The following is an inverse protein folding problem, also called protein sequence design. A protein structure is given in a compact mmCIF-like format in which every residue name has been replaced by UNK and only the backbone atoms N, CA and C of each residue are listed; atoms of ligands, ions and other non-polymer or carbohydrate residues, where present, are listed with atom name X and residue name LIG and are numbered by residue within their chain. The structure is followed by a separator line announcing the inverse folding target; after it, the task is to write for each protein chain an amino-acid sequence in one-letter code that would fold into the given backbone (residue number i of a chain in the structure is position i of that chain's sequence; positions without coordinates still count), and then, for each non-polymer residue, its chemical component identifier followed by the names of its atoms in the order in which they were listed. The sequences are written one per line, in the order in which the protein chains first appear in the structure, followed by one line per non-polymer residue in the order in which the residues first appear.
data_IF_454134351879
#
_entry.id   IF_454134351879
#
_cell.length_a   1.000
_cell.length_b   1.000
_cell.length_c   1.000
_cell.angle_alpha   90.00
_cell.angle_beta   90.00
_cell.angle_gamma   90.00
#
_symmetry.space_group_name_H-M   'P 1'
#
loop_
_entity.id
_entity.type
_entity.pdbx_description
1 polymer ?
#
# COMPACT_ATOMS: atom_id res chain seq x y z
N UNK A 1 -5.23 -13.21 -25.44
CA UNK A 1 -3.61 -13.52 -24.53
C UNK A 1 -3.59 -12.48 -22.97
N UNK A 2 -3.56 -12.95 -21.94
CA UNK A 2 -3.27 -11.98 -21.08
C UNK A 2 -2.27 -10.88 -20.82
N UNK A 3 -2.53 -9.63 -20.83
CA UNK A 3 -1.07 -8.94 -20.52
C UNK A 3 0.29 -9.37 -19.93
N UNK A 4 0.05 -10.28 -18.89
CA UNK A 4 1.25 -11.31 -18.24
C UNK A 4 1.88 -12.07 -19.25
N UNK A 5 0.88 -12.48 -20.03
CA UNK A 5 1.92 -13.74 -20.81
C UNK A 5 2.17 -12.85 -21.72
N UNK A 6 1.60 -11.93 -22.83
CA UNK A 6 2.27 -11.21 -23.59
C UNK A 6 3.47 -10.51 -23.13
N UNK A 7 3.81 -10.17 -21.62
CA UNK A 7 5.18 -9.60 -21.21
C UNK A 7 6.50 -10.84 -21.45
N UNK A 8 5.58 -11.91 -21.06
CA UNK A 8 7.03 -13.15 -20.89
C UNK A 8 7.18 -13.58 -22.53
N UNK A 9 6.18 -13.62 -23.29
CA UNK A 9 5.99 -14.44 -24.35
C UNK A 9 7.23 -13.33 -25.00
N UNK A 10 7.15 -12.33 -25.37
CA UNK A 10 8.08 -11.35 -25.97
C UNK A 10 9.72 -11.32 -25.82
N UNK A 11 9.47 -11.96 -24.69
CA UNK A 11 11.48 -12.63 -24.66
C UNK A 11 11.92 -14.11 -25.05
N UNK A 12 10.94 -14.46 -26.52
CA UNK A 12 11.17 -15.20 -27.44
C UNK A 12 12.02 -15.30 -27.74
N UNK A 13 12.43 -14.07 -28.56
CA UNK A 13 13.69 -13.92 -29.21
C UNK A 13 14.92 -14.56 -28.45
N UNK A 14 14.76 -14.52 -27.55
CA UNK A 14 16.01 -15.22 -26.90
C UNK A 14 16.27 -16.19 -26.92
N UNK A 15 15.39 -16.84 -27.35
CA UNK A 15 16.03 -18.33 -27.13
C UNK A 15 15.72 -19.50 -28.53
N UNK A 16 16.44 -20.12 -29.00
CA UNK A 16 16.91 -20.98 -29.90
C UNK A 16 16.32 -22.50 -29.35
N UNK A 17 16.43 -23.19 -30.70
CA UNK A 17 16.63 -24.65 -30.38
C UNK A 17 17.10 -25.68 -30.95
N UNK A 18 18.07 -26.51 -30.39
CA UNK A 18 18.79 -27.22 -30.78
C UNK A 18 18.65 -29.06 -30.75
N UNK A 19 18.98 -29.35 -31.87
CA UNK A 19 18.55 -30.97 -31.84
C UNK A 19 19.78 -31.78 -31.87
N UNK A 20 19.48 -32.55 -31.00
CA UNK A 20 20.78 -33.60 -30.62
C UNK A 20 20.89 -34.57 -31.68
N UNK A 21 22.27 -34.20 -32.41
CA UNK A 21 22.54 -35.48 -33.40
C UNK A 21 22.46 -37.07 -32.86
N UNK A 22 21.81 -37.83 -33.66
CA UNK A 22 21.76 -39.44 -33.64
C UNK A 22 22.97 -39.75 -32.44
N UNK A 23 22.94 -40.52 -31.89
CA UNK A 23 23.93 -41.41 -30.75
C UNK A 23 24.29 -41.11 -29.43
N UNK A 24 22.94 -40.82 -28.53
CA UNK A 24 23.77 -40.30 -27.42
C UNK A 24 22.62 -41.48 -26.02
N UNK A 25 22.80 -42.69 -25.95
CA UNK A 25 21.32 -43.65 -25.31
C UNK A 25 21.57 -42.77 -24.13
N UNK A 26 22.33 -42.44 -23.47
CA UNK A 26 22.33 -41.38 -22.38
C UNK A 26 21.56 -40.63 -22.29
N UNK A 27 21.46 -40.01 -23.07
CA UNK A 27 19.56 -38.79 -23.52
C UNK A 27 18.55 -39.42 -23.25
N UNK A 28 18.21 -40.51 -24.20
CA UNK A 28 17.12 -41.27 -23.96
C UNK A 28 16.86 -41.48 -23.00
N UNK A 29 17.52 -42.24 -21.88
CA UNK A 29 16.85 -42.17 -20.17
C UNK A 29 16.31 -41.06 -20.12
N UNK A 30 16.56 -39.99 -20.18
CA UNK A 30 16.26 -38.59 -19.54
C UNK A 30 14.94 -38.31 -20.56
N UNK A 31 14.56 -39.03 -21.51
CA UNK A 31 13.41 -38.87 -22.32
C UNK A 31 13.66 -37.56 -23.68
N UNK A 32 14.76 -37.79 -23.34
CA UNK A 32 15.38 -36.61 -24.55
C UNK A 32 15.26 -37.73 -25.75
N UNK A 33 14.44 -37.49 -26.87
CA UNK A 33 14.25 -38.31 -28.05
C UNK A 33 13.32 -37.40 -29.14
N UNK A 34 13.87 -37.15 -30.42
CA UNK A 34 13.30 -36.32 -31.23
C UNK A 34 12.16 -35.09 -31.04
N UNK A 35 13.05 -34.17 -29.90
CA UNK A 35 12.27 -33.21 -28.86
C UNK A 35 13.24 -32.15 -29.56
N UNK A 36 12.43 -31.06 -30.00
CA UNK A 36 13.50 -29.55 -29.86
C UNK A 36 14.40 -29.05 -28.71
N UNK A 37 15.30 -29.05 -28.35
CA UNK A 37 15.43 -28.47 -26.62
C UNK A 37 15.79 -26.91 -26.85
N UNK A 38 15.14 -25.77 -25.63
CA UNK A 38 15.46 -24.65 -26.04
C UNK A 38 16.72 -24.82 -25.23
N UNK A 39 17.62 -23.81 -25.80
CA UNK A 39 18.97 -23.29 -25.38
C UNK A 39 19.16 -21.07 -25.64
N UNK A 40 18.98 -20.65 -24.14
CA UNK A 40 19.13 -19.46 -24.14
C UNK A 40 20.07 -18.78 -24.70
N UNK A 41 20.19 -18.07 -25.94
CA UNK A 41 21.24 -17.59 -26.96
C UNK A 41 22.27 -17.12 -26.50
N UNK A 42 22.30 -16.09 -25.39
CA UNK A 42 23.33 -15.62 -24.67
C UNK A 42 24.34 -16.70 -23.82
N UNK A 43 23.47 -17.40 -23.59
CA UNK A 43 24.32 -18.63 -22.91
C UNK A 43 25.52 -19.27 -23.56
N UNK A 44 24.64 -19.43 -24.87
CA UNK A 44 25.00 -20.34 -26.57
C UNK A 44 26.26 -19.56 -26.58
N UNK A 45 25.90 -18.42 -27.00
CA UNK A 45 27.17 -17.75 -27.21
C UNK A 45 28.66 -17.44 -26.44
N UNK A 46 28.10 -16.69 -25.23
CA UNK A 46 29.03 -17.35 -24.35
C UNK A 46 29.83 -19.02 -24.07
N UNK A 47 28.87 -19.65 -24.11
CA UNK A 47 29.91 -20.85 -23.99
C UNK A 47 30.66 -21.63 -25.38
N UNK A 48 30.34 -21.11 -26.42
CA UNK A 48 30.96 -21.39 -27.82
C UNK A 48 32.49 -20.19 -27.84
N UNK A 49 32.44 -18.88 -27.32
CA UNK A 49 33.15 -18.19 -27.05
C UNK A 49 34.76 -18.52 -25.98
N UNK A 50 33.98 -19.35 -24.69
CA UNK A 50 34.92 -19.60 -23.92
C UNK A 50 35.00 -21.22 -24.30
N UNK A 51 35.27 -22.04 -25.38
CA UNK A 51 35.36 -22.99 -25.65
C UNK A 51 34.49 -24.20 -24.66
N UNK A 52 33.53 -24.05 -24.03
CA UNK A 52 32.83 -24.90 -23.18
C UNK A 52 31.88 -25.62 -24.29
N UNK A 53 31.99 -25.18 -25.32
CA UNK A 53 30.80 -26.15 -26.68
C UNK A 53 31.92 -26.77 -27.24
N UNK A 54 32.93 -27.14 -27.10
CA UNK A 54 33.85 -27.48 -28.20
C UNK A 54 33.88 -29.19 -28.32
N UNK A 55 32.87 -29.32 -27.51
CA UNK A 55 32.54 -31.41 -27.29
C UNK A 55 31.36 -31.52 -26.85
N UNK A 56 30.36 -30.96 -25.54
CA UNK A 56 29.38 -31.12 -26.06
C UNK A 56 28.58 -30.16 -25.03
N UNK A 57 27.13 -30.64 -24.76
CA UNK A 57 26.35 -29.23 -24.71
C UNK A 57 26.32 -29.52 -23.12
N UNK A 58 27.00 -29.07 -22.02
CA UNK A 58 26.56 -29.43 -21.15
C UNK A 58 24.72 -29.14 -20.47
N UNK A 59 24.49 -30.57 -20.10
CA UNK A 59 23.21 -30.88 -19.46
C UNK A 59 22.36 -29.32 -19.05
N UNK A 60 22.85 -28.34 -18.32
CA UNK A 60 22.83 -27.30 -17.41
C UNK A 60 21.95 -26.36 -18.43
N UNK A 61 22.97 -26.28 -19.14
CA UNK A 61 22.17 -25.24 -20.45
C UNK A 61 21.11 -25.59 -20.75
N UNK A 62 20.87 -26.77 -21.22
CA UNK A 62 19.24 -27.68 -21.78
C UNK A 62 18.48 -27.02 -20.63
N UNK A 63 18.85 -27.68 -19.46
CA UNK A 63 17.97 -27.46 -18.36
C UNK A 63 17.69 -25.54 -17.95
N UNK A 64 18.57 -25.49 -18.22
CA UNK A 64 18.08 -23.16 -17.95
C UNK A 64 17.27 -22.97 -19.31
N UNK A 65 17.02 -23.51 -20.31
CA UNK A 65 16.46 -23.54 -21.87
C UNK A 65 14.97 -23.82 -21.50
N UNK A 66 14.83 -25.01 -20.94
CA UNK A 66 13.42 -25.47 -20.40
C UNK A 66 13.03 -24.89 -19.60
N UNK A 67 13.56 -24.32 -18.21
CA UNK A 67 13.15 -23.15 -17.50
C UNK A 67 12.49 -21.80 -17.95
N UNK A 68 13.59 -21.75 -18.72
CA UNK A 68 13.22 -20.41 -19.80
C UNK A 68 12.07 -20.52 -20.24
N UNK A 69 11.75 -21.58 -21.47
CA UNK A 69 10.60 -21.72 -21.83
C UNK A 69 9.74 -22.26 -21.47
N UNK A 70 9.32 -22.57 -20.48
CA UNK A 70 8.06 -23.10 -18.72
C UNK A 70 7.76 -21.31 -18.51
N UNK A 71 8.95 -20.41 -18.26
CA UNK A 71 8.64 -18.63 -17.69
C UNK A 71 7.79 -18.38 -18.52
N UNK A 72 8.36 -18.61 -20.15
CA UNK A 72 8.05 -17.18 -21.35
C UNK A 72 6.43 -17.89 -21.91
N UNK A 73 6.08 -19.26 -22.34
CA UNK A 73 5.07 -19.74 -22.60
C UNK A 73 4.80 -21.17 -22.09
N UNK A 74 4.26 -20.82 -21.35
CA UNK A 74 3.63 -22.09 -20.22
C UNK A 74 2.52 -23.13 -21.36
N UNK A 75 2.24 -22.17 -22.29
CA UNK A 75 1.24 -23.33 -23.13
C UNK A 75 1.79 -23.70 -24.33
N UNK A 76 3.51 -23.41 -24.87
CA UNK A 76 4.16 -24.34 -25.99
C UNK A 76 4.22 -25.66 -26.08
N UNK A 77 4.46 -25.90 -27.11
CA UNK A 77 4.23 -27.18 -27.87
C UNK A 77 4.28 -28.53 -27.06
N UNK A 78 5.92 -28.20 -26.40
CA UNK A 78 6.46 -29.32 -25.55
C UNK A 78 6.87 -29.25 -24.17
N UNK A 79 6.30 -28.43 -23.66
CA UNK A 79 6.07 -28.12 -22.09
C UNK A 79 5.86 -29.04 -21.07
N UNK A 80 4.94 -29.83 -21.23
CA UNK A 80 4.71 -31.09 -21.10
C UNK A 80 5.94 -32.62 -20.40
N UNK A 81 6.62 -32.30 -21.53
CA UNK A 81 7.49 -33.09 -22.52
C UNK A 81 8.78 -32.74 -21.41
N UNK A 82 8.83 -31.24 -21.21
CA UNK A 82 10.17 -30.60 -20.93
C UNK A 82 10.43 -30.83 -19.45
N UNK A 83 8.78 -30.85 -18.88
CA UNK A 83 8.56 -31.08 -17.25
C UNK A 83 9.16 -32.67 -17.08
N UNK A 84 8.39 -33.61 -18.06
CA UNK A 84 8.98 -35.05 -17.81
C UNK A 84 10.78 -34.94 -17.67
N UNK A 85 11.21 -33.96 -18.71
CA UNK A 85 12.82 -34.14 -18.84
C UNK A 85 13.45 -33.41 -17.45
N UNK A 86 13.00 -32.58 -17.10
CA UNK A 86 13.19 -32.04 -15.87
C UNK A 86 12.85 -32.64 -14.44
N UNK A 87 11.84 -33.59 -14.56
CA UNK A 87 11.77 -34.49 -13.46
C UNK A 87 12.05 -35.45 -13.30
N UNK A 88 13.11 -36.57 -14.43
CA UNK A 88 14.03 -37.31 -14.61
C UNK A 88 15.31 -36.70 -14.09
N UNK A 89 15.60 -35.22 -14.52
CA UNK A 89 16.99 -35.23 -14.24
C UNK A 89 17.28 -34.16 -12.82
N UNK A 90 16.05 -33.81 -12.33
CA UNK A 90 16.41 -33.49 -10.88
C UNK A 90 15.29 -33.96 -9.90
N UNK A 91 15.76 -33.61 -8.78
CA UNK A 91 14.81 -34.45 -7.52
C UNK A 91 13.89 -33.38 -7.33
N UNK A 92 14.30 -32.15 -7.26
CA UNK A 92 13.06 -30.67 -7.44
C UNK A 92 13.32 -30.06 -8.70
N UNK A 93 12.41 -30.03 -9.06
CA UNK A 93 12.67 -28.89 -10.92
C UNK A 93 12.03 -27.42 -9.87
N UNK A 94 11.21 -26.78 -8.96
CA UNK A 94 11.01 -26.02 -9.07
C UNK A 94 11.72 -25.64 -8.15
N UNK A 95 12.84 -26.10 -7.00
CA UNK A 95 13.64 -25.86 -6.13
C UNK A 95 14.92 -25.64 -6.89
N UNK A 96 15.49 -26.29 -7.83
CA UNK A 96 16.03 -26.12 -8.38
C UNK A 96 16.03 -24.40 -9.33
N UNK A 97 15.22 -24.18 -9.75
CA UNK A 97 14.97 -23.27 -10.31
C UNK A 97 15.07 -21.88 -10.10
N UNK A 98 13.89 -21.71 -8.46
CA UNK A 98 14.64 -21.30 -7.03
C UNK A 98 16.20 -20.81 -6.97
N UNK A 99 17.06 -21.77 -7.19
CA UNK A 99 18.29 -21.94 -6.27
C UNK A 99 19.13 -21.09 -7.62
N UNK A 100 18.78 -21.57 -8.60
CA UNK A 100 18.56 -20.74 -9.98
C UNK A 100 18.89 -19.25 -9.95
N UNK A 101 17.84 -18.77 -9.62
CA UNK A 101 17.27 -17.28 -9.68
C UNK A 101 18.44 -16.40 -8.82
N UNK A 102 18.41 -16.95 -7.50
CA UNK A 102 19.54 -16.64 -6.52
C UNK A 102 21.00 -16.51 -7.11
N UNK A 103 21.58 -16.96 -8.05
CA UNK A 103 22.77 -17.02 -8.85
C UNK A 103 22.84 -15.52 -9.74
N UNK A 104 21.65 -15.17 -10.31
CA UNK A 104 21.92 -14.08 -10.69
C UNK A 104 20.73 -12.94 -10.01
N UNK A 105 20.85 -12.92 -8.57
CA UNK A 105 20.21 -11.99 -7.85
C UNK A 105 21.45 -11.29 -8.05
N UNK A 106 20.84 -9.45 -8.00
CA UNK A 106 21.61 -8.14 -8.45
C UNK A 106 22.24 -8.11 -9.69
N UNK A 107 22.67 -9.75 -10.82
CA UNK A 107 23.21 -9.15 -12.10
C UNK A 107 22.27 -9.48 -13.29
N UNK A 108 21.33 -9.82 -12.99
CA UNK A 108 20.35 -9.57 -14.17
C UNK A 108 18.97 -10.02 -13.59
N UNK A 109 18.35 -9.39 -13.46
CA UNK A 109 16.75 -9.15 -13.12
C UNK A 109 15.70 -9.84 -13.68
N UNK A 110 16.04 -9.86 -15.20
CA UNK A 110 15.23 -10.93 -16.52
C UNK A 110 15.25 -12.20 -16.07
N UNK A 111 16.64 -12.85 -16.27
CA UNK A 111 16.55 -14.18 -15.17
C UNK A 111 16.06 -14.61 -14.23
N UNK A 112 16.43 -13.62 -13.23
CA UNK A 112 15.68 -13.87 -11.52
C UNK A 112 14.44 -14.05 -11.73
N UNK A 113 13.50 -12.45 -12.86
CA UNK A 113 12.17 -12.97 -12.66
C UNK A 113 12.02 -14.00 -13.51
N UNK A 114 12.43 -14.55 -14.64
CA UNK A 114 11.83 -15.54 -15.08
C UNK A 114 12.30 -16.82 -14.71
N UNK A 115 13.35 -16.89 -14.05
CA UNK A 115 13.34 -18.34 -13.42
C UNK A 115 12.63 -18.49 -11.94
N UNK A 116 11.87 -17.71 -11.10
CA UNK A 116 11.27 -17.23 -10.24
C UNK A 116 10.05 -17.94 -10.86
N UNK A 117 9.38 -17.18 -11.89
CA UNK A 117 8.07 -17.87 -12.76
C UNK A 117 8.09 -19.27 -12.87
N UNK A 118 9.13 -19.77 -13.61
CA UNK A 118 9.21 -21.15 -13.88
C UNK A 118 9.07 -21.86 -12.72
N UNK A 119 10.02 -21.52 -11.59
CA UNK A 119 9.99 -22.21 -10.24
C UNK A 119 7.79 -22.41 -9.93
N UNK A 120 7.48 -21.41 -9.84
CA UNK A 120 6.17 -21.41 -9.69
C UNK A 120 5.11 -21.83 -10.48
N UNK A 121 5.38 -22.23 -11.64
CA UNK A 121 4.73 -22.93 -12.60
C UNK A 121 5.37 -23.97 -12.66
N UNK A 122 6.24 -24.96 -12.32
CA UNK A 122 6.44 -26.37 -12.37
C UNK A 122 6.28 -26.88 -10.36
N UNK A 123 5.93 -25.91 -9.62
CA UNK A 123 5.08 -26.32 -8.24
C UNK A 123 4.60 -24.58 -7.67
N UNK A 124 3.24 -25.00 -8.39
CA UNK A 124 2.19 -24.15 -7.51
C UNK A 124 2.24 -23.90 -6.23
N UNK A 125 2.36 -25.23 -5.26
CA UNK A 125 2.06 -24.89 -3.87
C UNK A 125 3.34 -24.68 -3.10
N UNK A 126 4.64 -24.43 -3.99
CA UNK A 126 6.22 -23.88 -3.56
C UNK A 126 5.90 -22.87 -2.74
N UNK A 127 5.45 -22.31 -1.71
CA UNK A 127 4.85 -20.94 -1.04
C UNK A 127 6.90 -20.44 -0.97
N UNK A 128 7.37 -20.98 -1.50
CA UNK A 128 8.57 -19.51 -1.59
C UNK A 128 9.14 -19.21 -2.86
N UNK A 129 8.05 -20.06 -4.40
CA UNK A 129 8.36 -20.38 -5.61
C UNK A 129 7.57 -18.87 -5.52
N UNK A 130 5.92 -19.14 -5.07
CA UNK A 130 5.58 -17.95 -5.29
C UNK A 130 5.38 -16.82 -4.82
N UNK A 131 6.08 -16.64 -3.63
CA UNK A 131 6.13 -15.56 -2.47
C UNK A 131 7.56 -14.71 -3.60
N UNK A 132 8.45 -15.32 -4.06
CA UNK A 132 9.78 -14.97 -4.85
C UNK A 132 9.31 -14.01 -5.76
N UNK A 133 8.57 -14.70 -6.88
CA UNK A 133 7.82 -14.82 -8.52
C UNK A 133 6.53 -13.57 -7.71
N UNK A 134 5.71 -13.49 -6.57
CA UNK A 134 5.12 -12.26 -6.65
C UNK A 134 5.47 -11.19 -6.12
N UNK A 135 6.42 -11.20 -5.03
CA UNK A 135 7.26 -10.42 -4.89
C UNK A 135 8.08 -9.74 -6.04
N UNK A 136 8.63 -10.26 -6.81
CA UNK A 136 9.18 -9.36 -8.19
C UNK A 136 8.19 -8.72 -9.33
N UNK A 137 6.84 -9.15 -8.96
CA UNK A 137 5.96 -8.97 -9.88
C UNK A 137 5.29 -7.44 -9.15
N UNK A 138 5.02 -7.12 -8.56
CA UNK A 138 4.27 -6.09 -7.50
C UNK A 138 5.43 -5.13 -8.04
N UNK A 139 7.06 -5.37 -7.63
CA UNK A 139 8.19 -4.46 -7.70
C UNK A 139 8.74 -4.67 -9.52
N UNK A 140 7.85 -4.69 -10.72
CA UNK A 140 8.52 -4.89 -11.99
C UNK A 140 8.16 -3.75 -11.78
N UNK A 141 9.45 -3.15 -12.77
CA UNK A 141 9.20 -2.20 -13.33
C UNK A 141 8.77 -2.07 -15.22
N UNK A 142 7.47 -1.85 -15.16
CA UNK A 142 6.38 -1.81 -16.54
C UNK A 142 5.89 -0.52 -16.62
N UNK A 143 5.24 0.00 -17.68
CA UNK A 143 4.33 1.35 -17.78
C UNK A 143 3.44 1.17 -16.69
N UNK A 144 3.16 2.88 -16.16
CA UNK A 144 2.03 2.78 -15.09
C UNK A 144 0.71 2.19 -15.60
N UNK A 145 0.36 2.23 -17.28
CA UNK A 145 -0.58 1.65 -17.22
C UNK A 145 -1.37 -0.09 -17.14
N UNK A 146 -0.06 -0.89 -17.58
CA UNK A 146 0.14 -2.38 -16.85
C UNK A 146 0.21 -2.03 -15.82
N UNK A 147 1.13 -1.07 -14.69
CA UNK A 147 1.66 -1.83 -13.25
C UNK A 147 0.29 -2.38 -12.36
N UNK A 148 -1.28 -2.08 -12.79
CA UNK A 148 -1.86 -2.12 -12.06
C UNK A 148 -2.13 -3.99 -11.96
N UNK A 149 -2.18 -4.41 -13.52
CA UNK A 149 -2.52 -5.99 -13.41
C UNK A 149 -1.55 -7.07 -12.90
N UNK A 150 -0.14 -5.97 -13.12
CA UNK A 150 1.19 -6.94 -12.09
C UNK A 150 1.02 -6.84 -10.75
N UNK A 151 0.06 -5.78 -10.15
CA UNK A 151 0.28 -5.93 -8.37
C UNK A 151 -0.52 -6.51 -8.61
N UNK A 152 -2.22 -6.47 -9.26
CA UNK A 152 -3.51 -7.49 -8.86
C UNK A 152 -2.90 -9.30 -8.49
N UNK A 153 -2.00 -9.32 -9.60
CA UNK A 153 -1.76 -10.18 -10.13
C UNK A 153 -0.58 -11.36 -8.81
N UNK A 154 0.11 -10.45 -8.36
CA UNK A 154 1.06 -10.58 -7.30
C UNK A 154 0.41 -10.53 -6.16
N UNK A 155 -0.76 -9.68 -5.80
CA UNK A 155 -2.06 -10.10 -4.44
C UNK A 155 -2.32 -11.63 -4.33
N UNK A 156 -2.58 -11.93 -6.01
CA UNK A 156 -3.96 -13.19 -5.45
C UNK A 156 -3.11 -14.34 -5.64
N UNK A 157 -1.56 -14.35 -6.37
CA UNK A 157 -0.56 -15.25 -6.01
C UNK A 157 -0.30 -15.52 -4.12
N UNK A 158 -0.58 -14.27 -3.78
CA UNK A 158 -0.09 -14.15 -2.13
C UNK A 158 -1.32 -14.58 -1.14
N UNK A 159 -2.49 -14.31 -1.70
CA UNK A 159 -3.56 -14.34 -1.13
C UNK A 159 -3.60 -16.36 -1.26
N UNK A 160 -2.91 -16.54 -2.24
CA UNK A 160 -3.35 -18.10 -2.48
C UNK A 160 -2.60 -18.97 -1.79
N UNK A 161 -1.42 -18.19 -1.00
CA UNK A 161 -0.21 -19.00 0.20
C UNK A 161 -1.44 -18.94 0.71
N UNK A 162 -1.71 -17.96 1.25
CA UNK A 162 -2.44 -17.50 2.37
C UNK A 162 -3.88 -18.31 3.02
N UNK A 163 -4.39 -18.86 1.48
CA UNK A 163 -5.78 -19.93 1.81
C UNK A 163 -5.29 -21.72 2.21
N UNK A 164 -4.32 -21.72 2.03
CA UNK A 164 -3.78 -22.92 2.41
C UNK A 164 -2.79 -23.00 3.75
N UNK A 165 -2.10 -21.51 3.69
CA UNK A 165 -1.12 -21.10 4.98
C UNK A 165 -1.17 -20.04 5.42
N UNK A 166 -2.06 -19.55 6.51
CA UNK A 166 -2.53 -18.62 6.87
C UNK A 166 -1.32 -17.74 7.39
N UNK A 167 -0.27 -18.79 8.25
CA UNK A 167 0.50 -18.28 9.11
C UNK A 167 1.66 -17.97 7.92
N UNK A 168 1.68 -18.23 6.83
CA UNK A 168 2.91 -17.93 6.21
C UNK A 168 3.58 -15.91 6.25
N UNK A 169 4.77 -16.02 6.95
CA UNK A 169 4.88 -14.95 7.49
C UNK A 169 5.63 -13.69 6.36
N UNK A 170 6.05 -14.24 5.02
CA UNK A 170 6.41 -13.61 4.13
C UNK A 170 5.57 -13.05 2.90
N UNK A 171 4.46 -14.16 2.86
CA UNK A 171 3.13 -13.60 2.01
C UNK A 171 2.27 -11.86 3.16
N UNK A 172 2.40 -12.79 4.31
CA UNK A 172 1.64 -11.62 5.19
C UNK A 172 2.28 -10.26 4.84
N UNK A 173 3.67 -10.39 5.02
CA UNK A 173 5.04 -9.07 4.61
C UNK A 173 4.57 -8.49 3.44
N UNK A 174 4.32 -9.10 2.51
CA UNK A 174 4.60 -8.24 1.20
C UNK A 174 3.08 -7.93 0.82
N UNK A 175 1.98 -8.70 1.35
CA UNK A 175 0.56 -8.11 0.99
C UNK A 175 0.37 -6.91 1.94
N UNK A 176 1.59 -6.82 3.29
CA UNK A 176 1.17 -5.75 4.18
C UNK A 176 2.02 -4.48 3.56
N UNK A 177 3.14 -4.71 2.58
CA UNK A 177 4.05 -4.03 1.99
C UNK A 177 3.13 -3.28 0.62
N UNK A 178 2.44 -4.18 0.09
CA UNK A 178 1.27 -3.48 -1.14
C UNK A 178 0.08 -3.20 -0.57
N UNK A 179 -0.24 -3.11 0.43
CA UNK A 179 -1.17 -2.34 1.23
C UNK A 179 -1.05 -1.17 1.84
N UNK A 180 0.21 -0.56 2.15
CA UNK A 180 1.07 0.38 2.79
C UNK A 180 1.09 1.50 1.16
N UNK A 181 1.61 0.44 0.22
CA UNK A 181 2.06 1.54 -1.19
C UNK A 181 0.98 1.63 -1.69
N UNK A 182 -0.47 1.49 -1.35
CA UNK A 182 -2.22 1.84 -1.85
C UNK A 182 -2.63 2.63 -1.16
N UNK A 183 -2.01 2.80 0.53
CA UNK A 183 -2.43 3.79 1.29
C UNK A 183 -3.60 3.31 2.97
N UNK A 184 -3.65 1.68 2.39
CA UNK A 184 -4.54 1.26 2.83
C UNK A 184 -3.90 0.86 4.53
N UNK A 185 -3.69 1.41 5.31
CA UNK A 185 -2.62 1.68 6.24
C UNK A 185 -3.45 0.54 7.15
N UNK A 186 -4.64 0.35 7.45
CA UNK A 186 -5.24 -0.66 8.62
C UNK A 186 -5.19 -1.88 8.01
N UNK A 187 -5.37 -1.86 6.77
CA UNK A 187 -4.99 -3.48 6.31
C UNK A 187 -3.19 -3.76 6.38
N UNK A 188 -2.54 -2.48 5.97
CA UNK A 188 -0.91 -2.99 6.18
C UNK A 188 -0.82 -3.64 7.10
N UNK A 189 -1.32 -2.70 8.35
CA UNK A 189 -0.83 -3.24 9.68
C UNK A 189 -1.23 -4.78 10.17
N UNK A 190 -2.60 -4.78 9.89
CA UNK A 190 -2.97 -6.26 10.12
C UNK A 190 -1.90 -7.45 9.23
N UNK A 191 -1.73 -7.20 8.16
CA UNK A 191 -0.96 -7.67 7.81
C UNK A 191 0.38 -8.29 8.46
N UNK A 192 0.88 -6.85 8.95
CA UNK A 192 2.26 -6.92 9.75
C UNK A 192 2.13 -7.31 11.14
N UNK A 193 1.12 -7.55 11.67
CA UNK A 193 0.40 -7.86 12.78
C UNK A 193 0.59 -9.63 12.42
N UNK A 194 -0.16 -10.13 11.91
CA UNK A 194 0.01 -11.58 11.21
C UNK A 194 1.68 -12.02 11.23
N UNK A 195 2.25 -11.07 9.83
CA UNK A 195 3.68 -12.02 9.88
C UNK A 195 4.32 -11.72 10.87
N UNK A 196 4.78 -10.72 11.54
CA UNK A 196 5.42 -10.69 12.74
C UNK A 196 5.32 -11.77 14.03
N UNK A 197 4.08 -12.17 13.81
CA UNK A 197 3.45 -13.23 14.85
C UNK A 197 4.07 -14.54 14.53
N UNK A 198 4.45 -14.90 13.76
CA UNK A 198 4.84 -16.22 12.68
C UNK A 198 6.59 -16.11 11.99
N UNK A 199 6.76 -14.76 11.95
CA UNK A 199 8.14 -14.40 11.52
C UNK A 199 9.68 -15.21 12.37
N UNK A 200 9.88 -16.40 11.96
CA UNK A 200 11.04 -17.02 12.41
C UNK A 200 12.53 -16.53 12.86
N UNK A 201 12.75 -15.39 11.61
CA UNK A 201 14.06 -14.66 11.70
C UNK A 201 14.00 -13.65 12.22
N UNK A 202 14.89 -13.05 13.15
CA UNK A 202 14.98 -11.72 13.70
C UNK A 202 14.89 -10.76 12.60
N UNK A 203 15.50 -10.82 11.56
CA UNK A 203 15.95 -9.82 10.57
C UNK A 203 14.47 -9.35 9.78
N UNK A 204 13.79 -10.43 9.92
CA UNK A 204 12.34 -10.23 9.61
C UNK A 204 11.03 -9.64 10.44
N UNK A 205 11.55 -9.95 11.22
CA UNK A 205 10.74 -8.94 12.67
C UNK A 205 11.11 -7.53 12.97
N UNK A 206 12.75 -7.43 13.04
CA UNK A 206 13.06 -6.05 12.14
C UNK A 206 12.71 -5.52 11.47
N UNK A 207 12.55 -6.11 10.00
CA UNK A 207 11.80 -5.27 9.31
C UNK A 207 10.73 -5.45 9.05
N UNK A 208 9.95 -6.05 9.79
CA UNK A 208 8.07 -5.72 9.91
C UNK A 208 7.80 -4.58 10.78
N UNK A 209 8.73 -4.77 12.12
CA UNK A 209 8.84 -3.17 13.19
C UNK A 209 9.16 -2.11 12.24
N UNK A 210 10.45 -2.25 11.82
CA UNK A 210 10.34 -0.54 11.18
C UNK A 210 9.55 -0.61 10.29
N UNK A 211 8.72 -1.25 9.10
CA UNK A 211 7.61 -1.16 8.13
C UNK A 211 6.03 -0.25 9.36
N UNK A 212 6.22 -1.29 10.23
CA UNK A 212 5.18 -0.53 11.34
C UNK A 212 4.98 0.49 12.15
N UNK A 213 6.29 1.05 12.25
CA UNK A 213 6.88 2.28 12.92
C UNK A 213 6.62 3.40 12.04
N UNK A 214 6.47 3.15 11.10
CA UNK A 214 6.59 4.20 9.39
C UNK A 214 5.18 4.21 9.31
N UNK A 215 4.09 3.25 9.45
CA UNK A 215 2.72 3.64 9.23
C UNK A 215 2.00 3.70 10.37
N UNK A 216 2.60 3.77 11.67
CA UNK A 216 2.08 3.55 13.01
C UNK A 216 1.37 4.98 13.09
N UNK A 217 1.60 6.32 12.79
CA UNK A 217 1.06 7.62 12.73
C UNK A 217 -0.52 7.52 11.93
N UNK A 218 -0.47 7.03 10.58
CA UNK A 218 -1.31 6.84 9.76
C UNK A 218 -2.74 5.91 10.46
N UNK A 219 -2.00 4.90 10.81
CA UNK A 219 -3.11 3.58 11.76
C UNK A 219 -4.05 4.33 12.79
N UNK A 220 -2.92 5.01 13.51
CA UNK A 220 -3.16 5.92 15.13
C UNK A 220 -4.50 6.70 14.53
N UNK A 221 -4.45 7.58 13.37
CA UNK A 221 -5.30 8.62 12.92
C UNK A 221 -6.32 8.12 12.32
N UNK A 222 -6.53 6.66 11.49
CA UNK A 222 -7.32 6.61 11.13
C UNK A 222 -8.50 5.71 12.12
N UNK A 223 -7.73 4.95 13.29
CA UNK A 223 -8.10 4.56 14.07
C UNK A 223 -8.79 5.60 15.35
N UNK A 224 -8.59 6.65 14.97
CA UNK A 224 -8.91 7.61 15.98
C UNK A 224 -10.21 8.16 15.62
N UNK A 225 -10.17 8.33 14.43
CA UNK A 225 -11.26 8.82 13.27
C UNK A 225 -12.30 7.99 13.71
N UNK A 226 -12.19 6.32 13.69
CA UNK A 226 -13.17 5.24 14.00
C UNK A 226 -14.05 5.26 15.45
N UNK A 227 -12.96 5.71 16.49
CA UNK A 227 -13.56 5.24 17.75
C UNK A 227 -14.13 7.00 18.45
N UNK A 228 -13.29 7.98 17.80
CA UNK A 228 -14.32 9.45 17.70
C UNK A 228 -15.68 9.09 17.30
N UNK A 229 -16.02 8.39 16.14
CA UNK A 229 -16.99 8.11 15.45
C UNK A 229 -18.29 7.33 16.50
N UNK A 230 -17.80 6.27 17.11
CA UNK A 230 -17.94 5.74 18.04
C UNK A 230 -18.35 6.16 19.16
N UNK A 231 -17.89 7.36 19.90
CA UNK A 231 -18.20 7.90 20.81
C UNK A 231 -16.85 7.76 21.97
N UNK A 232 -15.92 6.56 21.98
CA UNK A 232 -15.14 5.90 22.57
C UNK A 232 -13.71 7.00 21.93
N UNK A 233 -13.60 8.46 22.93
CA UNK A 233 -12.64 9.21 23.01
C UNK A 233 -11.45 9.04 23.81
N UNK A 234 -12.00 7.63 24.42
CA UNK A 234 -10.68 7.91 25.58
C UNK A 234 -9.88 6.61 24.72
N UNK A 235 -10.29 5.72 23.85
CA UNK A 235 -9.19 4.81 23.15
C UNK A 235 -8.77 5.73 22.15
N UNK A 236 -9.43 6.39 21.47
CA UNK A 236 -8.69 7.29 20.30
C UNK A 236 -7.60 8.70 20.34
N UNK A 237 -7.93 8.99 22.31
CA UNK A 237 -6.88 9.81 22.70
C UNK A 237 -5.76 9.01 23.25
N UNK A 238 -5.70 7.62 23.53
CA UNK A 238 -4.84 6.83 23.71
C UNK A 238 -3.70 6.63 22.47
N UNK A 239 -4.40 6.10 21.42
CA UNK A 239 -3.45 5.97 20.47
C UNK A 239 -2.99 7.00 19.80
N UNK A 240 -3.59 8.43 19.51
CA UNK A 240 -3.32 9.36 18.87
C UNK A 240 -2.32 10.09 20.05
N UNK A 241 -1.69 9.83 20.95
CA UNK A 241 -1.14 9.74 22.35
C UNK A 241 0.83 9.10 22.47
N UNK A 242 0.35 8.18 22.03
CA UNK A 242 0.95 7.11 21.53
C UNK A 242 1.92 7.37 20.05
N UNK A 243 1.04 7.95 19.36
CA UNK A 243 1.93 8.23 17.75
C UNK A 243 2.43 9.15 18.58
N UNK A 244 2.13 10.08 18.53
CA UNK A 244 2.60 11.37 19.14
C UNK A 244 3.51 11.70 19.17
N UNK A 245 4.40 10.93 20.34
CA UNK A 245 5.81 10.41 20.60
C UNK A 245 6.54 10.67 19.71
N UNK A 246 6.38 10.20 18.33
CA UNK A 246 7.11 10.11 17.33
C UNK A 246 6.88 10.43 16.09
N UNK A 247 6.05 11.68 15.95
CA UNK A 247 5.26 11.67 15.10
C UNK A 247 5.07 13.40 14.94
N UNK A 248 5.44 14.49 14.14
CA UNK A 248 5.11 15.58 13.86
C UNK A 248 3.93 16.16 13.19
N UNK A 249 3.23 14.98 12.47
CA UNK A 249 2.12 15.26 12.05
C UNK A 249 0.97 16.21 12.76
N UNK A 250 0.75 17.60 11.81
CA UNK A 250 -0.81 18.05 12.27
C UNK A 250 -1.95 17.38 12.74
N UNK A 251 -2.31 16.22 12.02
CA UNK A 251 -3.29 15.78 12.04
C UNK A 251 -3.97 14.75 13.81
N UNK A 252 -2.85 14.59 13.91
CA UNK A 252 -2.51 13.71 15.26
C UNK A 252 -3.16 15.04 16.26
N UNK A 253 -2.44 16.14 16.58
CA UNK A 253 -2.96 17.06 18.00
C UNK A 253 -4.44 17.43 17.26
N UNK A 254 -4.96 17.74 15.95
CA UNK A 254 -5.83 18.12 15.74
C UNK A 254 -7.28 16.68 16.02
N UNK A 255 -7.40 16.02 16.04
CA UNK A 255 -8.09 14.42 16.17
C UNK A 255 -7.79 14.14 18.11
N UNK A 256 -6.62 14.96 18.60
CA UNK A 256 -6.86 15.09 20.12
C UNK A 256 -7.48 16.28 20.29
N UNK A 257 -7.70 17.35 19.59
CA UNK A 257 -8.59 18.24 20.21
C UNK A 257 -9.94 18.17 20.11
N UNK A 258 -10.16 16.86 18.79
CA UNK A 258 -11.98 16.65 18.60
C UNK A 258 -12.11 15.70 19.69
N UNK A 259 -11.43 15.05 19.87
CA UNK A 259 -11.67 14.30 21.37
C UNK A 259 -11.84 15.03 22.38
N UNK A 260 -10.88 15.41 22.98
CA UNK A 260 -11.12 16.38 24.26
C UNK A 260 -12.20 17.53 24.11
N UNK A 261 -12.64 17.89 23.05
CA UNK A 261 -13.69 19.02 22.98
C UNK A 261 -14.87 18.04 23.10
N UNK A 262 -14.85 16.31 22.62
CA UNK A 262 -16.16 15.21 22.59
C UNK A 262 -16.13 15.01 23.94
N UNK A 263 -15.12 15.33 24.83
CA UNK A 263 -15.36 14.44 26.59
C UNK A 263 -15.16 16.24 27.31
N UNK A 264 -16.08 16.98 26.64
CA UNK A 264 -16.19 18.51 27.25
C UNK A 264 -14.69 18.68 28.13
N UNK A 265 -13.54 18.37 27.81
CA UNK A 265 -12.41 19.41 27.96
C UNK A 265 -11.92 20.52 27.30
N UNK A 266 -12.57 21.61 26.87
CA UNK A 266 -12.19 22.19 26.09
C UNK A 266 -10.61 23.03 26.71
N UNK A 267 -10.07 23.07 27.33
CA UNK A 267 -9.02 24.26 27.65
C UNK A 267 -7.41 22.78 27.14
N UNK A 268 -7.62 21.23 26.98
CA UNK A 268 -7.09 20.71 26.33
C UNK A 268 -7.50 20.68 25.02
N UNK A 269 -8.40 20.51 24.33
CA UNK A 269 -9.03 20.72 23.07
C UNK A 269 -8.01 21.91 22.51
N UNK A 270 -8.38 23.11 23.11
CA UNK A 270 -7.59 24.52 22.86
C UNK A 270 -6.58 24.13 22.51
N UNK A 271 -5.61 23.63 23.72
CA UNK A 271 -4.38 24.07 23.47
C UNK A 271 -3.64 22.55 22.06
N UNK A 272 -4.41 21.02 21.95
CA UNK A 272 -4.08 20.75 20.69
C UNK A 272 -4.43 21.05 19.67
N UNK A 273 -5.34 22.07 19.27
CA UNK A 273 -5.59 22.95 18.12
C UNK A 273 -4.49 23.74 17.72
N UNK A 274 -4.04 24.74 19.12
CA UNK A 274 -3.30 25.52 18.30
C UNK A 274 -1.47 24.72 18.13
N UNK A 275 -1.23 23.29 19.04
CA UNK A 275 -0.49 22.71 18.77
C UNK A 275 -0.57 22.49 17.36
N UNK A 276 -1.77 22.09 17.01
CA UNK A 276 -2.18 21.58 15.14
C UNK A 276 -2.03 22.33 14.32
N UNK A 277 -1.59 23.80 14.55
CA UNK A 277 -1.69 25.12 13.79
C UNK A 277 0.01 25.44 13.74
N UNK A 278 0.75 25.15 15.14
CA UNK A 278 2.17 25.16 15.33
C UNK A 278 2.90 24.21 14.09
N UNK A 279 2.08 23.07 14.03
CA UNK A 279 2.57 21.61 13.26
C UNK A 279 2.50 21.90 11.71
N UNK A 280 1.62 23.31 10.90
CA UNK A 280 1.27 23.75 10.12
C UNK A 280 0.11 23.51 9.58
N UNK A 281 -1.16 23.02 10.82
CA UNK A 281 -2.26 22.99 9.90
C UNK A 281 -2.89 24.27 9.61
N UNK A 282 -3.61 24.07 8.28
CA UNK A 282 -4.28 25.55 8.03
C UNK A 282 -5.34 24.78 7.23
N UNK A 283 -6.66 24.77 7.45
CA UNK A 283 -7.84 24.58 6.85
C UNK A 283 -9.09 24.85 7.65
N UNK A 284 -10.21 25.00 6.96
CA UNK A 284 -11.29 26.11 7.21
C UNK A 284 -11.84 25.15 8.63
N UNK A 285 -12.47 23.92 8.78
CA UNK A 285 -12.64 23.17 9.67
C UNK A 285 -12.10 23.62 11.55
N UNK A 286 -10.60 23.39 11.60
CA UNK A 286 -9.61 23.88 12.20
C UNK A 286 -9.80 25.02 13.16
N UNK A 287 -10.08 26.28 12.28
CA UNK A 287 -10.36 27.66 12.77
C UNK A 287 -12.01 27.30 13.29
N UNK A 288 -13.20 26.78 12.52
CA UNK A 288 -14.44 26.80 13.05
C UNK A 288 -14.13 25.86 14.31
N UNK A 289 -13.82 25.04 14.99
CA UNK A 289 -13.76 24.45 16.05
C UNK A 289 -13.02 25.26 17.07
N UNK A 290 -11.42 26.05 16.65
CA UNK A 290 -11.34 26.32 17.71
C UNK A 290 -11.72 27.92 18.17
N UNK A 291 -12.28 28.62 16.76
CA UNK A 291 -13.06 29.73 17.32
C UNK A 291 -14.40 29.12 18.83
N UNK A 292 -15.08 28.12 18.02
CA UNK A 292 -16.17 27.72 19.49
C UNK A 292 -15.49 27.16 20.71
N UNK A 293 -14.62 26.57 20.78
CA UNK A 293 -13.37 26.15 21.98
C UNK A 293 -13.65 27.60 22.49
N UNK A 294 -12.46 28.40 21.77
CA UNK A 294 -12.36 29.10 22.63
C UNK A 294 -13.59 30.94 23.21
N UNK A 295 -14.65 30.63 22.48
CA UNK A 295 -16.14 31.03 22.55
C UNK A 295 -16.38 30.15 24.26
N UNK A 296 -16.41 28.65 24.07
CA UNK A 296 -16.65 27.86 25.37
C UNK A 296 -16.06 28.09 27.03
N UNK A 297 -14.80 28.17 26.35
CA UNK A 297 -13.83 29.16 26.89
C UNK A 297 -14.20 30.21 27.67
N UNK A 298 -14.91 31.25 27.12
CA UNK A 298 -15.28 32.62 27.60
C UNK A 298 -14.07 33.43 27.60
N UNK A 299 -13.71 33.06 26.49
CA UNK A 299 -12.36 33.90 25.40
C UNK A 299 -12.85 34.94 24.70
N UNK A 300 -14.26 35.23 24.39
CA UNK A 300 -14.92 35.94 23.39
C UNK A 300 -14.15 37.03 22.69
N UNK A 301 -13.24 37.64 23.28
CA UNK A 301 -11.96 38.76 22.48
C UNK A 301 -11.27 37.77 21.44
N UNK A 302 -10.57 36.78 22.17
CA UNK A 302 -9.52 36.05 21.47
C UNK A 302 -10.63 35.19 20.36
N UNK A 303 -11.74 34.80 20.91
CA UNK A 303 -12.52 33.99 19.55
C UNK A 303 -13.17 34.37 18.66
N UNK A 304 -13.16 35.89 18.76
CA UNK A 304 -13.28 37.34 17.51
C UNK A 304 -12.12 37.41 16.90
N UNK A 305 -11.26 37.39 17.24
CA UNK A 305 -9.90 38.19 16.51
C UNK A 305 -9.81 36.86 15.46
N UNK A 306 -9.55 35.50 16.36
CA UNK A 306 -9.06 34.30 15.31
C UNK A 306 -10.49 33.96 14.30
N UNK A 307 -11.84 34.73 14.47
CA UNK A 307 -12.76 34.00 13.57
C UNK A 307 -12.70 35.45 12.52
N UNK A 308 -12.04 36.37 12.54
CA UNK A 308 -11.97 37.26 11.53
C UNK A 308 -10.92 36.91 10.94
N UNK A 309 -9.73 37.17 11.27
CA UNK A 309 -8.59 36.33 10.25
C UNK A 309 -9.24 35.13 9.27
N UNK A 310 -10.03 34.43 10.51
CA UNK A 310 -9.90 32.62 9.71
C UNK A 310 -11.24 33.11 8.30
N UNK A 311 -11.78 33.93 8.93
CA UNK A 311 -13.55 33.92 7.84
C UNK A 311 -12.07 35.16 6.14
N UNK A 312 -11.35 36.10 6.82
CA UNK A 312 -10.27 36.66 5.23
C UNK A 312 -9.80 35.44 4.57
N UNK A 313 -9.05 34.46 5.58
CA UNK A 313 -8.82 33.19 4.63
C UNK A 313 -9.55 32.35 3.94
N UNK A 314 -10.92 31.96 4.48
CA UNK A 314 -11.53 30.87 4.30
C UNK A 314 -12.78 32.14 4.12
N UNK A 315 -13.36 32.61 2.94
CA UNK A 315 -14.42 33.55 3.14
C UNK A 315 -15.97 33.19 2.92
N UNK A 316 -15.48 31.51 2.34
CA UNK A 316 -17.31 30.68 1.87
C UNK A 316 -17.43 30.01 3.05
N UNK A 317 -16.33 29.79 4.13
CA UNK A 317 -17.07 28.72 5.09
C UNK A 317 -18.14 29.58 6.29
N UNK A 318 -19.20 29.36 6.39
CA UNK A 318 -20.72 29.97 6.59
C UNK A 318 -20.66 29.30 7.99
N UNK A 319 -19.85 28.35 8.49
CA UNK A 319 -19.68 28.06 9.75
C UNK A 319 -18.80 28.58 11.33
N UNK A 320 -17.82 29.16 10.18
CA UNK A 320 -17.07 30.39 10.88
C UNK A 320 -17.81 32.04 11.10
N UNK A 321 -18.51 32.15 9.82
CA UNK A 321 -19.81 33.03 10.51
C UNK A 321 -20.39 33.33 11.47
N UNK A 322 -21.43 32.05 11.57
CA UNK A 322 -22.27 31.51 12.37
C UNK A 322 -21.70 31.54 14.12
N UNK A 323 -20.70 30.94 14.09
CA UNK A 323 -19.86 30.99 15.15
C UNK A 323 -19.39 32.35 15.46
N UNK A 324 -18.92 33.38 14.76
CA UNK A 324 -18.42 34.86 14.66
C UNK A 324 -19.57 35.54 15.41
N UNK A 325 -21.00 35.42 14.41
CA UNK A 325 -21.96 36.03 14.78
C UNK A 325 -22.42 35.61 16.35
N UNK A 326 -22.34 34.61 16.60
CA UNK A 326 -22.48 34.09 18.30
C UNK A 326 -22.00 34.92 19.34
N UNK A 327 -20.33 34.80 19.03
CA UNK A 327 -19.46 35.78 19.86
C UNK A 327 -19.70 36.74 19.31
N UNK A 328 -20.41 37.93 18.86
CA UNK A 328 -20.93 39.41 18.49
C UNK A 328 -21.75 39.09 18.92
N UNK A 329 -22.60 38.91 19.46
CA UNK A 329 -24.19 38.63 19.84
C UNK A 329 -23.42 38.50 21.53
N UNK A 330 -22.70 37.94 22.22
CA UNK A 330 -22.25 37.62 23.56
C UNK A 330 -21.46 39.08 23.88
N UNK A 331 -20.84 39.80 23.10
CA UNK A 331 -19.93 41.05 23.41
C UNK A 331 -21.16 42.43 22.98
N UNK A 332 -22.35 42.45 22.79
CA UNK A 332 -23.09 43.22 22.03
C UNK A 332 -23.27 43.79 21.16
N UNK A 333 -22.57 43.47 19.98
CA UNK A 333 -22.62 43.46 18.44
C UNK A 333 -23.46 43.35 17.92
N UNK A 334 -24.86 43.71 18.27
CA UNK A 334 -25.84 43.05 17.25
C UNK A 334 -25.95 43.43 16.23
N UNK A 335 -25.59 44.45 15.24
CA UNK A 335 -25.87 44.88 14.38
C UNK A 335 -24.95 43.83 13.25
N UNK A 336 -23.55 43.91 13.65
CA UNK A 336 -22.62 42.99 12.56
C UNK A 336 -23.02 41.59 12.94
N UNK A 337 -23.75 40.82 13.87
CA UNK A 337 -24.27 39.48 14.04
C UNK A 337 -25.04 39.53 13.09
N UNK A 338 -26.21 40.53 12.66
CA UNK A 338 -27.17 40.07 11.93
C UNK A 338 -26.59 40.11 10.40
N UNK A 339 -25.61 41.02 9.97
CA UNK A 339 -24.45 41.37 8.96
C UNK A 339 -24.23 39.81 8.50
N UNK A 340 -23.46 38.87 9.27
CA UNK A 340 -22.94 37.63 9.41
C UNK A 340 -24.26 36.70 8.94
N UNK A 341 -25.33 37.00 9.81
CA UNK A 341 -26.50 35.79 9.76
C UNK A 341 -27.10 35.82 8.03
N UNK A 342 -27.26 37.17 7.94
CA UNK A 342 -27.81 37.73 6.67
C UNK A 342 -27.12 36.91 5.48
N UNK A 343 -25.80 37.11 5.78
CA UNK A 343 -24.52 36.56 4.13
C UNK A 343 -25.10 34.89 4.32
N UNK A 344 -25.25 34.43 5.72
CA UNK A 344 -25.19 32.76 5.50
C UNK A 344 -26.69 32.83 4.81
N UNK A 345 -27.85 33.30 5.42
CA UNK A 345 -29.30 33.32 4.74
C UNK A 345 -29.05 33.63 3.27
N UNK A 346 -27.97 33.79 2.59
CA UNK A 346 -28.08 34.11 0.79
C UNK A 346 -27.07 32.68 0.67
N UNK A 347 -27.15 32.01 0.84
CA UNK A 347 -25.93 30.39 0.62
C UNK A 347 -27.38 29.71 0.21
N UNK A 348 -26.96 29.10 -1.11
CA UNK A 348 -27.98 28.22 -2.03
C UNK A 348 -28.53 26.82 -1.14
N UNK A 349 -27.52 26.45 -0.74
CA UNK A 349 -27.46 24.85 0.15
C UNK A 349 -27.48 25.32 1.36
N UNK A 350 -28.15 26.07 2.08
CA UNK A 350 -28.39 26.12 3.44
C UNK A 350 -29.40 24.94 3.91
N UNK A 351 -29.45 24.58 4.94
CA UNK A 351 -29.58 23.43 5.55
C UNK A 351 -31.11 24.61 6.65
N UNK A 352 -32.49 23.49 6.64
CA UNK A 352 -33.77 24.14 6.92
C UNK A 352 -33.28 23.84 8.61
N UNK A 353 -32.31 23.47 8.73
CA UNK A 353 -32.10 23.51 10.68
C UNK A 353 -31.21 24.56 10.65
N UNK A 354 -29.96 25.15 9.79
CA UNK A 354 -29.18 26.44 10.22
C UNK A 354 -30.20 27.46 9.82
N UNK A 355 -31.09 27.42 9.06
CA UNK A 355 -32.25 28.46 8.71
C UNK A 355 -33.06 29.08 9.69
N UNK A 356 -33.59 28.00 10.61
CA UNK A 356 -34.05 28.01 11.02
C UNK A 356 -33.74 28.35 12.64
N UNK A 357 -32.43 28.32 13.30
CA UNK A 357 -31.70 28.33 14.32
C UNK A 357 -31.52 30.11 13.93
N UNK A 358 -31.08 30.39 12.88
CA UNK A 358 -30.59 31.88 12.33
C UNK A 358 -31.85 33.02 12.77
N UNK A 359 -33.05 32.36 11.98
CA UNK A 359 -34.07 32.82 12.64
C UNK A 359 -34.68 33.38 13.63
N UNK A 360 -34.70 32.41 14.31
CA UNK A 360 -34.75 32.43 15.81
C UNK A 360 -33.96 33.20 16.76
N UNK A 361 -32.66 33.07 16.40
CA UNK A 361 -31.76 33.68 17.05
C UNK A 361 -32.08 35.39 16.53
N UNK A 362 -32.52 35.59 15.27
CA UNK A 362 -32.12 37.10 14.91
C UNK A 362 -33.59 37.77 15.60
N UNK A 363 -34.44 37.35 15.69
CA UNK A 363 -35.91 37.24 16.34
C UNK A 363 -35.53 37.83 17.94
N UNK A 364 -35.09 37.04 18.06
CA UNK A 364 -34.73 37.33 19.54
C UNK A 364 -33.47 38.55 20.16
N UNK A 365 -32.94 38.90 18.77
CA UNK A 365 -32.21 40.22 18.82
C UNK A 365 -32.84 41.31 18.86
N UNK A 366 -33.78 41.28 17.81
CA UNK A 366 -34.36 42.27 17.44
C UNK A 366 -35.30 42.46 18.79
N UNK A 367 -36.66 41.71 19.12
CA UNK A 367 -37.26 41.88 20.86
C UNK A 367 -36.48 42.46 21.99
N UNK A 368 -34.90 42.26 22.03
CA UNK A 368 -34.69 43.22 23.15
C UNK A 368 -34.42 44.59 22.74
#
# INVERSE_FOLDING_TARGET
MNVIEKYFRKKSDKVSFIELKDNFEHYRDYGIEDIPLPIILNDMMMGMTNSEFDNEIKIEYIIDGILYMIAIDPEFIYINEYKKILGKLLDNSSKYALLKSVKFYNKNFEKVLLFTRAAFLLDEQNEMAAYSYAKLLWNIDVSKEYKEVFVEQAIRILERILRYNESYSLANFELGNISKATGKFIKANNFYNRALRNAEFEELKDAIRDEMNKIAPDVAVENAIYYINKMDYSTAISELMEARKNSSRYDIPYYLAIAYMNKENPKLAEQFFEESIEKGADFATLYTDLVYIKYVLKKDVEALHLANDAIEKYPSEIKLRYNRAIILISLNQFDKAIEDFNFILEYQDLSDEMFNQIMKIKESIINR
#
